data_IF_054890369378
#
_entry.id   IF_054890369378
#
_cell.length_a   1.000
_cell.length_b   1.000
_cell.length_c   1.000
_cell.angle_alpha   90.00
_cell.angle_beta   90.00
_cell.angle_gamma   90.00
#
_symmetry.space_group_name_H-M   'P 1'
#
loop_
_entity.id
_entity.type
_entity.pdbx_description
1 polymer ?
#
# COMPACT_ATOMS: atom_id res chain seq x y z
N UNK A 1 25.84 9.81 44.49
CA UNK A 1 24.87 8.75 43.94
C UNK A 1 24.57 9.67 42.59
N UNK A 2 25.45 8.99 41.28
CA UNK A 2 24.91 9.85 40.19
C UNK A 2 25.26 8.59 39.26
N UNK A 3 24.15 7.52 38.80
CA UNK A 3 25.21 6.82 37.75
C UNK A 3 25.60 7.60 36.63
N UNK A 4 26.78 7.14 35.92
CA UNK A 4 27.31 7.47 34.66
C UNK A 4 26.88 6.87 34.01
N UNK A 5 25.99 7.28 33.04
CA UNK A 5 25.75 6.92 31.91
C UNK A 5 26.94 6.47 30.39
N UNK A 6 27.76 5.34 30.80
CA UNK A 6 28.68 5.53 30.00
C UNK A 6 28.22 5.25 28.32
N UNK A 7 29.05 5.15 27.48
CA UNK A 7 29.37 5.69 26.09
C UNK A 7 28.06 4.75 25.66
N UNK A 8 28.68 3.47 25.58
CA UNK A 8 27.78 1.71 25.51
C UNK A 8 26.08 2.29 26.15
N UNK A 9 25.75 2.41 27.06
CA UNK A 9 24.29 2.95 27.12
C UNK A 9 23.77 3.88 26.49
N UNK A 10 24.39 4.95 25.59
CA UNK A 10 24.05 5.71 24.86
C UNK A 10 24.04 4.57 23.35
N UNK A 11 25.00 4.31 23.28
CA UNK A 11 25.22 3.07 21.67
C UNK A 11 23.87 2.15 21.82
N UNK A 12 23.49 1.88 22.44
CA UNK A 12 22.38 0.98 23.22
C UNK A 12 21.29 1.16 22.55
N UNK A 13 20.83 3.02 23.60
CA UNK A 13 19.58 3.59 23.48
C UNK A 13 19.76 4.32 21.44
N UNK A 14 20.67 4.32 20.89
CA UNK A 14 20.67 4.47 19.88
C UNK A 14 20.78 3.41 18.92
N UNK A 15 20.76 2.29 19.36
CA UNK A 15 20.94 1.05 18.57
C UNK A 15 19.20 0.59 18.72
N UNK A 16 18.26 0.69 19.90
CA UNK A 16 17.09 0.44 20.05
C UNK A 16 15.89 1.32 19.55
N UNK A 17 16.47 2.48 18.89
CA UNK A 17 15.19 3.17 18.48
C UNK A 17 15.77 2.94 16.81
N UNK A 18 16.59 2.60 16.49
CA UNK A 18 17.25 1.81 15.42
C UNK A 18 16.70 0.51 14.36
N UNK A 19 15.73 0.13 15.17
CA UNK A 19 14.77 -0.96 14.28
C UNK A 19 13.52 -0.69 13.96
N UNK A 20 13.92 0.32 12.71
CA UNK A 20 13.02 0.84 11.86
C UNK A 20 12.38 -0.19 10.55
N UNK A 21 11.06 -0.60 11.06
CA UNK A 21 10.58 -1.27 9.65
C UNK A 21 11.58 -0.65 8.55
N UNK A 22 11.47 -1.62 7.65
CA UNK A 22 12.32 -1.19 6.01
C UNK A 22 11.13 0.09 5.86
N UNK A 23 11.49 1.22 5.05
CA UNK A 23 10.90 2.58 4.66
C UNK A 23 9.77 1.71 3.78
N UNK A 24 8.77 2.24 4.30
CA UNK A 24 7.69 2.26 2.76
C UNK A 24 7.30 3.10 2.23
N UNK A 25 9.23 3.18 0.86
CA UNK A 25 9.33 4.16 -0.08
C UNK A 25 8.87 3.77 -1.35
N UNK A 26 8.81 4.50 -2.58
CA UNK A 26 8.39 4.32 -3.96
C UNK A 26 7.24 4.32 -4.17
N UNK A 27 7.48 4.02 -5.93
CA UNK A 27 5.77 3.92 -6.51
C UNK A 27 5.40 2.64 -6.96
N UNK A 28 4.13 1.75 -6.63
CA UNK A 28 3.52 0.43 -7.31
C UNK A 28 2.27 1.13 -7.78
N UNK A 29 2.08 0.12 -8.86
CA UNK A 29 1.41 -0.12 -9.73
C UNK A 29 0.36 -1.26 -9.54
N UNK A 30 -1.13 -1.24 -9.43
CA UNK A 30 -1.57 -2.60 -9.45
C UNK A 30 -1.58 -3.77 -10.55
N UNK A 31 -1.84 -4.51 -9.81
CA UNK A 31 -1.20 -5.78 -11.26
C UNK A 31 -2.01 -6.74 -11.06
N UNK A 32 -2.85 -7.14 -9.64
CA UNK A 32 -4.05 -8.32 -9.41
C UNK A 32 -4.68 -7.52 -8.27
N UNK A 33 -5.84 -7.90 -8.66
CA UNK A 33 -7.01 -7.95 -7.60
C UNK A 33 -7.52 -9.25 -7.67
N UNK A 34 -7.42 -9.76 -6.28
CA UNK A 34 -7.81 -10.71 -5.70
C UNK A 34 -9.77 -10.54 -5.15
N UNK A 35 -10.24 -11.54 -5.52
CA UNK A 35 -11.83 -11.86 -5.05
C UNK A 35 -12.24 -13.12 -4.64
N UNK A 36 -13.33 -13.30 -3.62
CA UNK A 36 -14.06 -14.74 -3.51
C UNK A 36 -14.89 -14.82 -4.59
N UNK A 37 -14.96 -16.22 -5.27
CA UNK A 37 -16.45 -16.42 -5.82
C UNK A 37 -16.61 -18.10 -5.72
N UNK A 38 -17.43 -18.26 -6.99
CA UNK A 38 -17.92 -20.18 -6.58
C UNK A 38 -16.90 -21.18 -7.49
N UNK A 39 -16.52 -20.06 -8.20
CA UNK A 39 -15.56 -20.66 -9.26
C UNK A 39 -14.09 -20.22 -8.97
N UNK A 40 -12.98 -20.97 -8.65
CA UNK A 40 -11.51 -20.69 -8.93
C UNK A 40 -11.27 -20.14 -10.58
N UNK A 41 -10.91 -18.77 -11.02
CA UNK A 41 -10.52 -17.94 -12.07
C UNK A 41 -9.61 -16.95 -12.08
N UNK A 42 -8.86 -17.30 -13.08
CA UNK A 42 -7.80 -16.04 -13.74
C UNK A 42 -8.02 -15.22 -15.12
N UNK A 43 -8.52 -14.30 -15.31
CA UNK A 43 -8.50 -13.07 -16.46
C UNK A 43 -7.65 -11.96 -16.16
N UNK A 44 -7.60 -11.46 -17.85
CA UNK A 44 -6.64 -10.04 -18.08
C UNK A 44 -8.01 -9.29 -18.30
N UNK A 45 -7.93 -8.22 -17.38
CA UNK A 45 -9.03 -7.15 -17.34
C UNK A 45 -8.65 -5.67 -18.47
N UNK A 46 -8.87 -5.39 -19.10
CA UNK A 46 -8.60 -3.76 -19.50
C UNK A 46 -8.97 -2.67 -18.35
N UNK A 47 -7.55 -1.99 -18.20
CA UNK A 47 -7.96 -0.72 -16.91
C UNK A 47 -8.86 -0.17 -17.07
N UNK A 48 -9.55 0.35 -18.20
CA UNK A 48 -10.38 1.04 -17.80
C UNK A 48 -11.73 0.43 -18.00
N UNK A 49 -11.87 -0.59 -18.16
CA UNK A 49 -13.06 -1.68 -17.47
C UNK A 49 -13.11 -1.86 -16.01
N UNK A 50 -12.36 -1.89 -15.28
CA UNK A 50 -12.33 -1.93 -13.77
C UNK A 50 -11.61 -0.37 -12.86
N UNK A 51 -11.13 -1.03 -11.55
CA UNK A 51 -10.29 0.06 -10.93
C UNK A 51 -8.97 -0.23 -10.95
N UNK A 52 -8.55 0.92 -11.37
CA UNK A 52 -6.83 0.40 -11.54
C UNK A 52 -6.41 1.62 -10.38
N UNK A 53 -5.25 1.55 -9.94
CA UNK A 53 -4.56 1.59 -8.63
C UNK A 53 -3.31 2.29 -9.13
N UNK A 54 -2.62 3.31 -8.40
CA UNK A 54 -1.29 3.54 -8.79
C UNK A 54 -0.84 4.38 -7.24
N UNK A 55 0.24 3.69 -6.37
CA UNK A 55 0.50 4.46 -5.30
C UNK A 55 1.45 5.21 -5.30
N UNK A 56 2.13 5.98 -4.41
CA UNK A 56 3.58 6.89 -4.19
C UNK A 56 3.53 7.04 -2.83
N UNK A 57 4.77 6.66 -2.00
CA UNK A 57 4.52 6.46 -0.57
C UNK A 57 6.19 7.11 -0.91
N UNK A 58 6.15 7.86 0.54
CA UNK A 58 7.81 8.47 1.69
C UNK A 58 7.64 8.99 2.65
N UNK A 59 8.38 7.68 3.56
CA UNK A 59 8.57 7.72 4.73
C UNK A 59 9.47 8.95 5.35
N UNK A 60 8.64 9.09 6.26
CA UNK A 60 9.43 10.47 6.94
C UNK A 60 9.95 10.27 8.65
N UNK A 61 10.78 11.49 8.71
CA UNK A 61 11.16 11.13 10.26
C UNK A 61 9.93 10.74 11.30
N UNK A 62 10.03 9.94 12.29
CA UNK A 62 8.82 8.96 12.78
C UNK A 62 7.94 8.85 12.85
N UNK A 63 8.76 7.63 11.36
CA UNK A 63 7.88 7.20 10.58
C UNK A 63 6.10 7.39 10.63
N UNK A 64 6.15 8.48 10.05
CA UNK A 64 4.68 9.30 9.30
C UNK A 64 5.04 8.60 7.96
N UNK A 65 4.27 8.27 6.82
CA UNK A 65 4.15 7.72 5.54
C UNK A 65 3.15 9.21 4.97
N UNK A 66 3.38 9.92 3.73
CA UNK A 66 2.94 10.32 3.34
C UNK A 66 3.12 9.73 1.30
N UNK A 67 1.88 10.29 0.65
CA UNK A 67 1.90 9.96 -0.64
C UNK A 67 0.81 10.65 -1.45
N UNK A 68 0.89 10.10 -2.92
CA UNK A 68 -0.34 10.19 -3.51
C UNK A 68 -1.07 8.85 -4.11
N UNK A 69 -2.26 8.87 -4.25
CA UNK A 69 -2.96 7.39 -4.75
C UNK A 69 -3.40 8.30 -6.20
N UNK A 70 -3.09 8.02 -6.99
CA UNK A 70 -3.82 7.89 -8.44
C UNK A 70 -4.59 6.54 -8.69
N UNK A 71 -5.94 6.81 -9.36
CA UNK A 71 -6.85 5.20 -9.38
C UNK A 71 -7.53 5.85 -10.52
N UNK A 72 -7.93 4.94 -11.11
CA UNK A 72 -8.97 4.92 -12.44
C UNK A 72 -10.50 3.85 -12.06
N UNK A 73 -11.62 4.92 -11.81
CA UNK A 73 -12.60 3.91 -11.69
C UNK A 73 -13.22 3.89 -12.75
N UNK A 74 -13.16 2.91 -13.40
CA UNK A 74 -13.98 2.34 -14.83
C UNK A 74 -13.53 3.72 -15.86
N UNK A 75 -12.10 3.69 -15.87
CA UNK A 75 -11.28 5.28 -16.98
C UNK A 75 -12.03 6.08 -16.60
N UNK A 76 -12.35 6.67 -15.59
CA UNK A 76 -12.85 7.43 -14.78
C UNK A 76 -11.50 8.22 -13.94
N UNK A 77 -10.48 9.31 -13.91
CA UNK A 77 -9.71 9.32 -12.67
C UNK A 77 -10.20 9.88 -11.57
N UNK A 78 -9.22 9.50 -10.49
CA UNK A 78 -10.28 10.15 -9.33
C UNK A 78 -8.50 9.90 -7.99
N UNK A 79 -8.17 10.99 -7.64
CA UNK A 79 -6.82 10.99 -7.06
C UNK A 79 -6.96 11.66 -5.65
N UNK A 80 -5.76 11.13 -4.96
CA UNK A 80 -5.92 11.01 -3.48
C UNK A 80 -4.79 11.70 -2.89
N UNK A 81 -4.51 12.01 -1.83
CA UNK A 81 -3.49 12.06 -0.74
C UNK A 81 -3.48 10.72 -0.03
N UNK A 82 -2.25 10.45 0.41
CA UNK A 82 -2.14 9.66 1.20
C UNK A 82 -1.46 9.88 2.70
N UNK A 83 -2.24 9.17 3.77
CA UNK A 83 -1.78 9.93 5.07
C UNK A 83 -1.33 8.15 5.17
N UNK A 84 -0.73 7.56 6.00
CA UNK A 84 -0.05 6.05 6.38
C UNK A 84 1.34 6.18 7.50
N UNK A 85 1.14 5.12 8.11
CA UNK A 85 2.30 5.03 9.49
C UNK A 85 2.28 3.54 9.71
N UNK A 86 3.29 2.99 10.51
CA UNK A 86 3.17 1.75 11.39
C UNK A 86 2.11 1.41 12.09
N UNK A 87 2.12 -0.11 11.57
CA UNK A 87 0.83 -1.00 12.88
C UNK A 87 2.13 -1.48 13.80
N UNK A 88 2.44 -0.85 14.85
CA UNK A 88 3.88 -1.26 15.40
C UNK A 88 3.62 -2.62 16.02
N UNK A 89 5.05 -3.26 15.90
CA UNK A 89 5.24 -4.52 16.16
C UNK A 89 4.54 -5.64 15.55
N UNK A 90 4.04 -5.44 13.93
CA UNK A 90 3.53 -6.14 13.17
C UNK A 90 3.87 -6.47 11.66
N UNK A 91 4.66 -5.69 11.28
CA UNK A 91 5.68 -5.32 9.88
C UNK A 91 4.21 -4.53 8.99
N UNK A 92 3.69 -4.54 9.16
CA UNK A 92 2.34 -3.76 8.82
C UNK A 92 2.60 -2.24 8.76
N UNK A 93 1.97 -1.66 7.74
CA UNK A 93 0.99 -0.23 7.67
C UNK A 93 -0.19 -0.11 7.60
N UNK A 94 -0.52 1.30 8.33
CA UNK A 94 -2.14 1.44 7.41
C UNK A 94 -1.82 2.56 6.31
N UNK A 95 -2.87 2.52 5.39
CA UNK A 95 -2.45 3.43 4.88
C UNK A 95 -4.04 3.92 4.35
N UNK A 96 -4.48 5.39 4.64
CA UNK A 96 -6.06 6.49 4.37
C UNK A 96 -5.87 6.98 3.20
N UNK A 97 -7.01 7.17 2.65
CA UNK A 97 -6.88 7.59 1.64
C UNK A 97 -8.83 8.23 1.69
N UNK A 98 -8.89 9.18 0.57
CA UNK A 98 -10.21 9.54 0.70
C UNK A 98 -10.55 9.34 -0.83
N UNK A 99 -11.38 8.82 -1.29
CA UNK A 99 -11.72 8.00 -2.44
C UNK A 99 -13.67 8.69 -2.83
N UNK A 100 -13.48 9.27 -4.07
CA UNK A 100 -14.73 10.47 -4.34
C UNK A 100 -15.37 9.18 -4.94
N UNK A 101 -15.23 8.15 -5.84
CA UNK A 101 -16.18 7.18 -6.64
C UNK A 101 -16.18 5.51 -6.13
N UNK A 102 -17.09 5.30 -5.93
CA UNK A 102 -18.03 5.22 -6.79
C UNK A 102 -19.04 6.33 -5.99
N UNK A 103 -18.79 6.36 -4.22
CA UNK A 103 -19.50 7.70 -3.66
C UNK A 103 -17.81 8.28 -2.57
N UNK A 104 -18.50 9.34 -1.85
CA UNK A 104 -17.14 9.82 -1.15
C UNK A 104 -17.11 8.82 -0.18
N UNK A 105 -16.03 8.99 0.13
CA UNK A 105 -15.64 7.98 1.58
C UNK A 105 -13.86 8.04 1.87
N UNK A 106 -14.28 7.82 3.53
CA UNK A 106 -12.52 7.70 4.15
C UNK A 106 -12.28 5.99 4.02
N UNK A 107 -11.38 5.40 2.90
CA UNK A 107 -10.62 4.42 3.44
C UNK A 107 -9.39 4.04 3.99
N UNK A 108 -9.46 3.24 4.91
CA UNK A 108 -8.22 2.60 5.11
C UNK A 108 -7.94 1.27 4.92
N UNK A 109 -6.30 1.08 4.56
CA UNK A 109 -6.27 -0.50 4.09
C UNK A 109 -5.25 -0.98 5.11
N UNK A 110 -4.79 -1.95 5.33
CA UNK A 110 -3.79 -3.02 5.91
C UNK A 110 -2.70 -2.59 5.22
N UNK A 111 -1.47 -2.44 4.66
CA UNK A 111 -0.17 -2.73 3.83
C UNK A 111 0.60 -3.39 4.07
N UNK A 112 1.04 -4.77 3.06
CA UNK A 112 2.72 -5.31 3.88
C UNK A 112 3.43 -5.26 2.42
N UNK A 113 5.02 -5.62 2.65
CA UNK A 113 5.28 -6.21 2.15
C UNK A 113 5.87 -7.17 1.37
N UNK A 114 5.57 -7.91 0.50
CA UNK A 114 6.35 -9.05 0.10
C UNK A 114 7.03 -9.59 -0.95
N UNK A 115 8.58 -9.29 -0.89
CA UNK A 115 9.87 -8.83 -1.51
C UNK A 115 9.50 -6.85 -1.89
N UNK A 116 9.49 -7.02 -3.05
CA UNK A 116 9.00 -6.00 -3.83
C UNK A 116 7.38 -5.73 -4.11
N UNK A 117 6.93 -6.62 -4.30
CA UNK A 117 5.40 -6.60 -4.20
C UNK A 117 5.04 -6.08 -2.66
N UNK A 118 3.76 -4.70 -3.02
CA UNK A 118 3.53 -4.13 -2.05
C UNK A 118 1.56 -4.55 -1.83
N UNK A 119 1.36 -5.77 -1.30
CA UNK A 119 -0.18 -5.91 -0.81
C UNK A 119 -0.97 -5.46 0.08
N UNK A 120 -2.19 -5.10 -0.07
CA UNK A 120 -3.43 -4.28 0.36
C UNK A 120 -4.31 -5.31 0.80
N UNK A 121 -4.91 -4.98 1.76
CA UNK A 121 -5.85 -5.85 2.26
C UNK A 121 -7.16 -5.40 1.92
N UNK A 122 -7.34 -4.40 1.22
CA UNK A 122 -8.29 -4.00 0.16
C UNK A 122 -9.06 -2.51 1.56
N UNK A 123 -9.79 -1.43 1.26
CA UNK A 123 -10.84 -1.16 0.42
C UNK A 123 -10.62 -0.13 -1.12
N UNK A 124 -9.89 -0.46 -1.68
CA UNK A 124 -9.13 0.70 -2.58
C UNK A 124 -10.25 0.17 -4.15
N UNK A 125 -10.75 -1.25 -4.23
CA UNK A 125 -11.04 -1.57 -5.34
C UNK A 125 -12.68 -2.41 -4.81
N UNK A 126 -14.04 -1.94 -5.37
CA UNK A 126 -15.17 -2.33 -4.58
C UNK A 126 -14.74 -3.74 -4.71
N UNK A 127 -15.35 -4.38 -3.79
CA UNK A 127 -15.74 -6.34 -3.97
C UNK A 127 -14.39 -7.23 -3.70
N UNK A 128 -13.09 -5.90 -4.07
CA UNK A 128 -11.83 -7.11 -3.34
C UNK A 128 -11.29 -7.24 -2.29
N UNK A 129 -10.81 -8.49 -1.87
CA UNK A 129 -10.67 -9.16 -0.76
C UNK A 129 -9.12 -8.61 -0.55
N UNK A 130 -8.38 -8.43 -1.67
CA UNK A 130 -7.02 -7.46 -1.23
C UNK A 130 -5.98 -7.20 -2.78
N UNK A 131 -4.92 -6.51 -2.95
CA UNK A 131 -4.48 -6.44 -4.15
C UNK A 131 -3.28 -6.63 -4.11
N UNK A 132 -2.56 -6.96 -5.25
CA UNK A 132 -1.01 -6.91 -5.10
C UNK A 132 -0.69 -5.58 -6.27
N UNK A 133 0.01 -5.12 -5.73
CA UNK A 133 0.91 -3.79 -6.24
C UNK A 133 2.35 -4.60 -6.73
N UNK A 134 2.96 -4.05 -7.88
CA UNK A 134 4.72 -4.02 -8.14
C UNK A 134 4.94 -2.99 -8.14
N UNK A 135 6.29 -3.09 -7.83
CA UNK A 135 7.12 -1.48 -7.69
C UNK A 135 7.31 -1.14 -9.18
N UNK A 136 7.31 0.10 -9.43
CA UNK A 136 7.56 0.44 -10.76
C UNK A 136 8.37 2.33 -10.57
N UNK A 137 8.86 2.39 -11.54
CA UNK A 137 9.70 3.68 -11.37
C UNK A 137 8.13 5.13 -11.61
N UNK A 138 8.34 6.13 -11.25
CA UNK A 138 7.48 7.14 -11.25
C UNK A 138 6.82 7.51 -11.91
N UNK A 139 7.76 7.54 -13.51
CA UNK A 139 7.60 7.58 -14.68
C UNK A 139 7.27 6.50 -15.29
N UNK A 140 7.03 5.28 -14.87
CA UNK A 140 6.39 3.91 -15.64
C UNK A 140 5.28 4.24 -16.30
N UNK A 141 4.91 3.90 -17.36
CA UNK A 141 3.70 4.19 -18.04
C UNK A 141 2.93 2.95 -17.66
N UNK A 142 1.39 3.99 -17.49
CA UNK A 142 0.44 2.65 -16.75
C UNK A 142 0.11 1.75 -17.56
N UNK A 143 -0.06 0.47 -16.76
CA UNK A 143 -0.67 -1.02 -17.94
C UNK A 143 -1.57 -0.70 -18.19
N UNK A 144 -1.50 -1.82 -19.80
CA UNK A 144 -2.83 -1.84 -20.61
C UNK A 144 -4.06 -2.70 -20.12
N UNK A 145 -3.84 -3.49 -19.26
CA UNK A 145 -4.58 -4.20 -18.34
C UNK A 145 -3.78 -4.64 -16.83
N UNK A 146 -4.90 -5.09 -15.65
CA UNK A 146 -4.44 -6.23 -14.41
C UNK A 146 -5.08 -7.71 -14.54
N UNK A 147 -4.79 -7.98 -13.73
CA UNK A 147 -4.85 -9.40 -13.39
C UNK A 147 -5.89 -9.96 -12.60
N UNK A 148 -7.15 -9.92 -12.93
CA UNK A 148 -8.35 -10.56 -11.73
C UNK A 148 -7.80 -11.88 -11.78
N UNK A 149 -7.91 -12.26 -9.86
CA UNK A 149 -8.02 -13.63 -9.48
C UNK A 149 -9.11 -13.31 -8.64
N UNK A 150 -9.98 -15.02 -9.28
CA UNK A 150 -11.20 -14.94 -8.31
C UNK A 150 -10.63 -16.42 -7.46
N UNK A 151 -11.03 -16.68 -6.09
CA UNK A 151 -10.42 -17.86 -5.37
C UNK A 151 -11.86 -18.45 -5.05
N UNK A 152 -12.05 -19.97 -4.67
CA UNK A 152 -12.89 -20.31 -4.13
C UNK A 152 -13.28 -19.98 -2.92
N UNK A 153 -14.82 -19.09 -2.60
CA UNK A 153 -14.93 -19.44 -1.39
C UNK A 153 -15.10 -20.47 -0.82
#
# INVERSE_FOLDING_TARGET
>A
MGAMIGPCSLAAILLLHGIQAHPLDGTWDLTRIFRAGASPTSRSVPIDSTVFVRITLETHVGDWISGRLYRRYHGEPDGSKVEAGPLRGTGRWIIGVELEKPAWTRARTAAWLVGDTLRLGTPLVPDADSLELRRVTADAPYPASVVEVVTAR
#
